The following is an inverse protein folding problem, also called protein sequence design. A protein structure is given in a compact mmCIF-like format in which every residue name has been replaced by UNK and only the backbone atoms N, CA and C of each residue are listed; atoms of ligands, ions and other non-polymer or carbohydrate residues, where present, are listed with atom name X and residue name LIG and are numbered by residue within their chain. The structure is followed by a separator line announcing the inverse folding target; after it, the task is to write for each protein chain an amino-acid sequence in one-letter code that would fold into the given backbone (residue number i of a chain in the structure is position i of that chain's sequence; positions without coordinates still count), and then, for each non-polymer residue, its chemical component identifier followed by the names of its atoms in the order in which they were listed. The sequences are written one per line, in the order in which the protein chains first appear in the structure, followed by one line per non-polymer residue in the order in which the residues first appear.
data_IF_440254461889
#
_entry.id   IF_440254461889
#
_cell.length_a   1.000
_cell.length_b   1.000
_cell.length_c   1.000
_cell.angle_alpha   90.00
_cell.angle_beta   90.00
_cell.angle_gamma   90.00
#
_symmetry.space_group_name_H-M   'P 1'
#
loop_
_entity.id
_entity.type
_entity.pdbx_description
1 polymer ?
#
# COMPACT_ATOMS: atom_id res chain seq x y z
N UNK A 1 3.48 -19.68 8.46
CA UNK A 1 4.04 -21.08 8.16
C UNK A 1 4.62 -20.01 5.97
N UNK A 2 5.70 -20.08 6.24
CA UNK A 2 6.66 -19.22 4.76
C UNK A 2 7.42 -20.83 3.87
N UNK A 3 7.07 -20.62 2.27
CA UNK A 3 7.49 -21.55 1.51
C UNK A 3 8.59 -20.68 0.59
N UNK A 4 9.08 -21.53 0.14
CA UNK A 4 10.11 -20.87 -1.06
C UNK A 4 10.42 -21.65 -1.98
N UNK A 5 9.53 -22.05 -3.08
CA UNK A 5 9.79 -23.21 -3.93
C UNK A 5 11.00 -22.48 -5.04
N UNK A 6 11.30 -21.20 -4.93
CA UNK A 6 12.32 -20.97 -5.89
C UNK A 6 12.55 -19.22 -4.74
N UNK A 7 13.75 -19.00 -5.97
CA UNK A 7 14.27 -17.80 -5.05
C UNK A 7 13.85 -16.37 -5.53
N UNK A 8 12.92 -16.52 -6.67
CA UNK A 8 11.85 -15.38 -6.69
C UNK A 8 10.28 -15.93 -6.34
N UNK A 9 10.10 -16.72 -6.05
CA UNK A 9 8.69 -17.16 -5.32
C UNK A 9 8.44 -17.45 -3.94
N UNK A 10 7.36 -17.09 -3.35
CA UNK A 10 7.22 -17.04 -1.98
C UNK A 10 5.72 -17.36 -1.20
N UNK A 11 5.27 -18.18 -0.83
CA UNK A 11 3.70 -18.23 -0.20
C UNK A 11 4.24 -18.50 1.19
N UNK A 12 2.99 -17.68 2.08
CA UNK A 12 2.78 -17.50 3.15
C UNK A 12 1.21 -18.05 3.52
N UNK A 13 1.56 -18.81 4.60
CA UNK A 13 -0.27 -19.08 5.27
C UNK A 13 0.19 -18.36 6.48
N UNK A 14 -1.10 -17.80 6.71
CA UNK A 14 -1.04 -17.35 8.45
C UNK A 14 -2.58 -17.53 9.07
N UNK A 15 -2.70 -18.53 9.92
CA UNK A 15 -3.57 -18.37 10.50
C UNK A 15 -3.96 -17.64 11.84
N UNK A 16 -5.04 -16.46 12.23
CA UNK A 16 -4.78 -15.73 12.93
C UNK A 16 -6.00 -15.49 14.13
N UNK A 17 -6.25 -14.98 15.01
CA UNK A 17 -7.29 -15.00 15.93
C UNK A 17 -7.45 -13.58 16.22
N UNK A 18 -8.32 -13.09 16.19
CA UNK A 18 -9.23 -11.40 16.15
C UNK A 18 -10.38 -11.80 17.34
N UNK A 19 -9.74 -10.95 18.63
CA UNK A 19 -10.60 -10.44 19.66
C UNK A 19 -10.29 -8.63 19.39
N UNK A 20 -11.34 -8.15 19.56
CA UNK A 20 -11.92 -6.82 19.49
C UNK A 20 -12.84 -6.42 20.60
N UNK A 21 -12.84 -5.20 21.09
CA UNK A 21 -14.11 -4.80 21.77
C UNK A 21 -13.73 -2.80 21.72
N UNK A 22 -15.31 -2.70 21.70
CA UNK A 22 -15.21 -1.01 21.52
C UNK A 22 -16.09 -0.54 22.61
N UNK A 23 -15.93 0.79 23.11
CA UNK A 23 -16.84 1.29 23.97
C UNK A 23 -18.32 1.67 23.72
N UNK A 24 -19.44 1.57 25.00
CA UNK A 24 -20.68 1.88 24.31
C UNK A 24 -21.04 3.09 23.72
N UNK A 25 -20.29 4.35 23.72
CA UNK A 25 -20.32 5.11 22.81
C UNK A 25 -20.08 4.70 21.25
N UNK A 26 -18.90 3.53 20.48
CA UNK A 26 -19.10 3.48 19.98
C UNK A 26 -19.97 2.44 19.08
N UNK A 27 -20.72 1.65 19.93
CA UNK A 27 -22.05 0.57 19.55
C UNK A 27 -23.16 1.28 19.50
N UNK A 28 -23.29 2.71 20.08
CA UNK A 28 -24.32 3.48 20.00
C UNK A 28 -24.31 4.29 18.50
N UNK A 29 -23.17 5.09 18.53
CA UNK A 29 -23.12 6.05 17.06
C UNK A 29 -22.52 5.20 15.78
N UNK A 30 -22.28 4.66 15.75
CA UNK A 30 -21.94 3.19 14.50
C UNK A 30 -22.38 1.60 14.81
N UNK A 31 -23.43 1.53 14.80
CA UNK A 31 -23.84 0.08 15.20
C UNK A 31 -23.25 -1.47 14.05
N UNK A 32 -22.50 -0.46 13.23
CA UNK A 32 -22.33 -1.44 12.40
C UNK A 32 -20.48 -1.66 12.49
N UNK A 33 -20.24 -0.86 13.46
CA UNK A 33 -18.84 -1.03 13.61
C UNK A 33 -18.13 -2.43 13.97
N UNK A 34 -18.91 -3.39 14.54
CA UNK A 34 -19.00 -4.65 14.94
C UNK A 34 -20.67 -5.16 13.90
N UNK A 35 -20.67 -6.16 13.50
CA UNK A 35 -22.19 -6.68 13.03
C UNK A 35 -23.42 -6.49 13.93
N UNK A 36 -23.97 -6.09 14.03
CA UNK A 36 -25.13 -5.89 15.01
C UNK A 36 -25.35 -5.21 16.65
N UNK A 37 -24.33 -4.19 16.21
CA UNK A 37 -24.47 -2.97 17.07
C UNK A 37 -23.82 -3.80 18.60
N UNK A 38 -22.83 -5.04 18.56
CA UNK A 38 -22.12 -5.45 19.24
C UNK A 38 -21.06 -5.13 19.58
N UNK A 39 -20.49 -5.01 20.94
CA UNK A 39 -19.25 -4.26 21.64
C UNK A 39 -17.92 -5.29 21.49
N UNK A 40 -18.33 -6.40 21.08
CA UNK A 40 -17.11 -7.21 21.57
C UNK A 40 -17.55 -8.37 20.14
N UNK A 41 -16.08 -8.24 19.50
CA UNK A 41 -16.44 -9.64 18.56
C UNK A 41 -14.83 -10.26 18.76
N UNK A 42 -15.08 -12.04 18.29
CA UNK A 42 -14.17 -12.45 18.33
C UNK A 42 -13.97 -14.03 17.16
N UNK A 43 -13.09 -13.92 16.25
CA UNK A 43 -13.42 -14.95 15.27
C UNK A 43 -11.75 -15.30 15.13
N UNK A 44 -11.88 -16.81 13.71
CA UNK A 44 -10.75 -16.55 13.44
C UNK A 44 -10.64 -16.40 11.55
N UNK A 45 -9.25 -15.80 11.02
CA UNK A 45 -8.99 -15.70 10.39
C UNK A 45 -7.99 -16.38 9.63
N UNK A 46 -7.84 -16.89 8.29
CA UNK A 46 -6.90 -17.64 7.68
C UNK A 46 -6.62 -16.76 6.31
N UNK A 47 -5.46 -16.55 5.82
CA UNK A 47 -4.40 -15.85 5.04
C UNK A 47 -3.99 -16.73 4.40
N UNK A 48 -3.75 -16.35 2.79
CA UNK A 48 -2.40 -16.94 1.93
C UNK A 48 -2.33 -15.47 1.08
N UNK A 49 -0.61 -15.79 1.06
CA UNK A 49 -0.25 -14.61 0.77
C UNK A 49 0.60 -15.53 -0.70
N UNK A 50 0.69 -15.27 -1.95
CA UNK A 50 1.83 -15.61 -2.97
C UNK A 50 2.26 -14.23 -3.65
N UNK A 51 3.91 -14.36 -3.61
CA UNK A 51 4.23 -13.51 -3.99
C UNK A 51 5.62 -13.72 -5.16
N UNK A 52 5.23 -12.77 -5.91
CA UNK A 52 6.45 -12.92 -7.23
C UNK A 52 7.49 -12.09 -7.21
N UNK A 53 8.79 -11.86 -6.75
CA UNK A 53 10.16 -11.18 -6.77
C UNK A 53 11.04 -10.56 -7.67
N UNK A 54 11.13 -10.20 -8.99
CA UNK A 54 12.19 -10.42 -10.15
C UNK A 54 13.03 -8.93 -10.15
N UNK A 55 12.67 -8.27 -8.94
CA UNK A 55 13.06 -6.60 -8.86
C UNK A 55 14.91 -7.03 -8.79
N UNK A 56 15.55 -6.07 -9.68
CA UNK A 56 16.94 -5.36 -9.45
C UNK A 56 17.27 -5.02 -7.91
N UNK A 57 16.29 -4.28 -7.49
CA UNK A 57 16.41 -3.57 -6.01
C UNK A 57 15.38 -3.54 -5.74
N UNK A 58 15.30 -3.67 -4.25
CA UNK A 58 13.74 -4.12 -3.54
C UNK A 58 13.42 -2.52 -3.25
N UNK A 59 14.54 -2.09 -2.94
CA UNK A 59 14.48 -0.69 -2.15
C UNK A 59 14.29 0.34 -3.13
N UNK A 60 14.98 0.84 -4.43
CA UNK A 60 14.50 1.63 -5.29
C UNK A 60 14.86 0.64 -6.71
N UNK A 61 13.71 -0.14 -7.08
CA UNK A 61 13.67 -1.14 -8.23
C UNK A 61 14.30 0.32 -9.95
N UNK A 62 14.58 -0.35 -10.70
CA UNK A 62 14.80 0.48 -11.61
C UNK A 62 14.43 -0.69 -13.06
N UNK A 63 14.23 -1.84 -13.08
CA UNK A 63 13.96 -2.93 -13.80
C UNK A 63 13.44 -4.43 -12.89
N UNK A 64 12.42 -5.23 -13.95
CA UNK A 64 12.09 -6.07 -12.94
C UNK A 64 10.41 -5.94 -12.71
N UNK A 65 10.09 -6.60 -12.15
CA UNK A 65 8.75 -7.16 -11.73
C UNK A 65 8.18 -7.39 -10.20
N UNK A 66 7.27 -7.11 -9.98
CA UNK A 66 6.57 -7.85 -8.49
C UNK A 66 5.06 -8.08 -8.39
N UNK A 67 4.79 -9.43 -8.39
CA UNK A 67 3.23 -9.74 -7.96
C UNK A 67 2.83 -10.32 -6.97
N UNK A 68 1.89 -9.61 -6.41
CA UNK A 68 1.55 -10.28 -5.30
C UNK A 68 -0.03 -10.70 -5.39
N UNK A 69 -0.64 -11.64 -4.77
CA UNK A 69 -1.77 -11.86 -4.56
C UNK A 69 -2.27 -12.34 -3.29
N UNK A 70 -3.14 -11.63 -2.05
CA UNK A 70 -3.06 -11.98 -0.83
C UNK A 70 -4.62 -11.79 -0.51
N UNK A 71 -4.86 -13.37 -0.22
CA UNK A 71 -6.28 -13.77 0.24
C UNK A 71 -6.91 -13.88 1.62
N UNK A 72 -7.75 -13.19 1.70
CA UNK A 72 -8.18 -13.14 3.33
C UNK A 72 -9.53 -13.78 3.52
N UNK A 73 -9.86 -14.71 4.27
CA UNK A 73 -10.68 -15.20 4.90
C UNK A 73 -11.03 -14.63 6.48
N UNK A 74 -11.85 -13.76 6.84
CA UNK A 74 -12.51 -13.53 7.79
C UNK A 74 -13.40 -14.50 8.85
N UNK A 75 -13.58 -15.04 9.60
CA UNK A 75 -14.94 -15.69 9.77
C UNK A 75 -14.87 -17.18 9.64
N UNK A 76 -14.37 -18.17 10.07
CA UNK A 76 -14.22 -19.00 9.65
C UNK A 76 -15.34 -20.24 10.10
N UNK A 77 -16.56 -19.48 10.46
CA UNK A 77 -17.75 -19.87 11.32
C UNK A 77 -17.16 -20.67 12.74
N UNK A 78 -16.45 -20.01 13.17
CA UNK A 78 -15.84 -19.95 14.93
C UNK A 78 -16.04 -18.85 15.56
N UNK A 79 -16.68 -18.45 16.75
CA UNK A 79 -16.37 -17.42 16.70
C UNK A 79 -17.78 -16.60 17.36
N UNK A 80 -17.60 -15.36 17.74
CA UNK A 80 -19.55 -15.09 17.88
C UNK A 80 -20.29 -14.84 16.46
N UNK A 81 -21.52 -14.55 17.09
CA UNK A 81 -22.28 -14.07 15.76
C UNK A 81 -22.33 -13.15 15.19
N UNK A 82 -21.43 -12.19 15.49
CA UNK A 82 -21.52 -11.01 15.08
C UNK A 82 -20.08 -11.06 14.24
N UNK A 83 -18.92 -12.33 13.69
CA UNK A 83 -18.50 -12.35 13.53
C UNK A 83 -18.25 -12.20 11.97
N UNK A 84 -17.33 -11.75 11.37
CA UNK A 84 -17.55 -11.29 9.82
C UNK A 84 -17.68 -12.94 9.72
N UNK A 85 -18.23 -12.59 7.83
CA UNK A 85 -18.19 -13.78 7.20
C UNK A 85 -17.63 -13.30 5.63
N UNK A 86 -16.58 -12.73 5.16
CA UNK A 86 -16.25 -12.47 4.37
C UNK A 86 -14.62 -12.39 3.63
N UNK A 87 -14.85 -13.20 2.36
CA UNK A 87 -13.30 -12.95 2.12
C UNK A 87 -13.20 -11.94 1.16
N UNK A 88 -11.97 -11.52 1.36
CA UNK A 88 -11.06 -10.02 1.13
C UNK A 88 -9.61 -10.50 0.00
N UNK A 89 -9.91 -10.27 -1.41
CA UNK A 89 -8.84 -10.64 -2.24
C UNK A 89 -7.40 -9.10 -2.27
N UNK A 90 -6.35 -9.02 -2.28
CA UNK A 90 -5.63 -8.09 -2.63
C UNK A 90 -4.72 -8.44 -4.28
N UNK A 91 -4.62 -7.81 -5.03
CA UNK A 91 -3.80 -8.33 -6.10
C UNK A 91 -2.95 -6.67 -6.04
N UNK A 92 -1.39 -7.17 -6.20
CA UNK A 92 -0.30 -5.85 -6.56
C UNK A 92 0.55 -6.29 -7.59
N UNK A 93 0.69 -5.84 -8.66
CA UNK A 93 1.49 -5.78 -9.97
C UNK A 93 2.49 -4.41 -10.21
N UNK A 94 3.55 -4.93 -9.91
CA UNK A 94 4.69 -3.73 -10.31
C UNK A 94 5.27 -4.22 -11.75
N UNK A 95 6.02 -2.87 -12.28
CA UNK A 95 6.76 -3.26 -13.46
C UNK A 95 7.75 -2.07 -13.61
N UNK A 96 9.07 -2.16 -13.29
CA UNK A 96 10.28 -1.62 -13.59
C UNK A 96 11.01 -1.56 -15.19
N UNK A 97 11.09 -0.73 -15.42
CA UNK A 97 11.54 -0.45 -16.67
C UNK A 97 12.67 0.67 -17.36
N UNK A 98 13.90 0.49 -17.14
CA UNK A 98 15.23 1.08 -17.49
C UNK A 98 15.20 1.19 -18.58
N UNK A 99 14.35 2.69 -19.39
CA UNK A 99 14.46 2.87 -20.70
C UNK A 99 15.87 3.53 -21.21
N UNK A 100 16.77 4.14 -19.95
CA UNK A 100 17.99 4.41 -20.21
C UNK A 100 18.92 4.43 -18.94
N UNK A 101 20.46 4.62 -19.43
CA UNK A 101 20.80 5.10 -17.93
C UNK A 101 20.41 5.71 -17.01
N UNK A 102 19.45 7.24 -17.25
CA UNK A 102 18.86 7.54 -16.61
C UNK A 102 17.79 7.83 -16.09
N UNK A 103 17.17 7.21 -17.29
CA UNK A 103 15.48 6.88 -17.49
C UNK A 103 14.69 5.54 -16.65
N UNK A 104 13.94 5.72 -15.70
CA UNK A 104 13.43 4.53 -15.53
C UNK A 104 11.96 4.74 -15.30
N UNK A 105 10.98 4.20 -16.31
CA UNK A 105 9.70 4.09 -15.88
C UNK A 105 9.11 2.57 -15.44
N UNK A 106 7.93 3.82 -13.83
CA UNK A 106 7.27 2.61 -13.90
C UNK A 106 5.98 2.41 -13.74
N UNK A 107 5.11 1.16 -13.65
CA UNK A 107 4.00 1.44 -13.24
C UNK A 107 3.51 0.02 -12.13
N UNK A 108 2.74 0.87 -11.50
CA UNK A 108 1.89 -0.14 -10.55
C UNK A 108 0.27 -0.13 -10.91
N UNK A 109 -0.54 -1.80 -10.61
CA UNK A 109 -1.37 -1.71 -10.44
C UNK A 109 -1.83 -2.23 -8.86
N UNK A 110 -3.11 -1.61 -8.27
CA UNK A 110 -3.30 -2.59 -6.86
C UNK A 110 -5.15 -2.54 -7.20
N UNK A 111 -5.44 -3.43 -6.51
CA UNK A 111 -6.95 -4.03 -6.53
C UNK A 111 -7.13 -4.91 -5.17
N UNK A 112 -8.49 -4.46 -4.78
CA UNK A 112 -9.14 -4.78 -3.47
C UNK A 112 -10.37 -5.43 -4.07
N UNK A 113 -11.03 -6.81 -4.20
CA UNK A 113 -12.28 -6.77 -4.15
C UNK A 113 -12.41 -7.78 -2.12
N UNK A 114 -13.90 -7.77 -1.93
CA UNK A 114 -14.30 -8.27 -0.64
C UNK A 114 -15.61 -9.06 -0.89
N UNK A 115 -16.08 -9.97 -0.60
CA UNK A 115 -16.68 -11.12 -1.07
C UNK A 115 -17.58 -11.17 -0.21
N UNK A 116 -19.16 -11.29 0.48
CA UNK A 116 -19.41 -11.50 1.52
C UNK A 116 -20.27 -10.44 1.79
N UNK A 117 -21.31 -10.46 2.98
CA UNK A 117 -22.12 -9.27 3.27
C UNK A 117 -22.55 -9.62 4.63
N UNK A 118 -23.05 -8.25 5.86
CA UNK A 118 -22.44 -7.17 5.70
C UNK A 118 -20.54 -7.33 5.67
N UNK A 119 -20.27 -6.21 5.74
CA UNK A 119 -19.10 -6.32 5.81
C UNK A 119 -18.92 -5.08 6.92
N UNK A 120 -17.92 -5.19 8.47
CA UNK A 120 -18.53 -4.25 9.12
C UNK A 120 -17.30 -3.55 9.17
N UNK A 121 -17.73 -1.95 9.24
CA UNK A 121 -16.77 -1.16 9.61
C UNK A 121 -15.35 -1.25 9.53
N UNK A 122 -15.35 -2.02 10.55
CA UNK A 122 -13.87 -2.17 11.09
C UNK A 122 -12.89 -2.83 10.39
N UNK A 123 -13.41 -3.73 9.28
CA UNK A 123 -12.34 -4.33 8.30
C UNK A 123 -12.72 -3.41 6.81
N UNK A 124 -13.40 -2.65 6.71
CA UNK A 124 -13.37 -1.85 5.62
C UNK A 124 -11.93 -1.23 5.41
N UNK A 125 -11.42 -1.38 4.27
CA UNK A 125 -10.00 -0.60 4.07
C UNK A 125 -9.76 -0.17 2.39
N UNK A 126 -10.25 1.00 2.27
CA UNK A 126 -10.18 1.45 0.57
C UNK A 126 -8.80 2.30 0.03
N UNK A 127 -8.78 3.48 -0.03
CA UNK A 127 -7.18 4.08 -0.11
C UNK A 127 -7.21 5.13 0.78
N UNK A 128 -6.06 5.19 1.16
CA UNK A 128 -5.72 6.06 2.39
C UNK A 128 -4.97 5.49 3.29
N UNK A 129 -4.99 4.20 3.51
CA UNK A 129 -4.31 3.24 4.03
C UNK A 129 -2.79 3.13 3.21
N UNK A 130 -2.58 1.81 3.11
CA UNK A 130 -1.43 1.31 2.45
C UNK A 130 -1.53 1.45 1.55
N UNK A 131 -2.49 1.69 0.51
CA UNK A 131 -2.40 2.58 -1.09
C UNK A 131 -3.39 3.58 -1.03
N UNK A 132 -2.91 4.63 -1.53
CA UNK A 132 -2.85 5.97 -1.62
C UNK A 132 -2.42 6.58 -2.94
N UNK A 133 -3.29 7.73 -3.31
CA UNK A 133 -3.38 8.55 -4.51
C UNK A 133 -2.54 9.51 -4.40
N UNK A 134 -1.06 9.77 -4.96
CA UNK A 134 -0.28 11.14 -4.46
C UNK A 134 -1.35 12.49 -4.60
N UNK A 135 -1.48 12.76 -3.62
CA UNK A 135 -1.95 14.14 -3.88
C UNK A 135 -3.32 14.06 -2.66
N UNK A 136 -3.36 12.91 -2.18
CA UNK A 136 -4.90 12.77 -1.23
C UNK A 136 -4.19 12.08 -0.20
N UNK A 137 -3.28 12.76 0.88
CA UNK A 137 -2.59 12.18 1.82
C UNK A 137 -3.03 12.15 3.03
N UNK A 138 -3.84 13.18 3.16
CA UNK A 138 -5.13 13.87 4.05
C UNK A 138 -6.52 12.89 3.91
N UNK A 139 -6.83 12.04 2.98
CA UNK A 139 -7.71 11.16 2.72
C UNK A 139 -7.75 10.03 3.04
N UNK A 140 -8.69 9.63 3.79
CA UNK A 140 -8.99 8.22 3.76
C UNK A 140 -10.31 7.76 3.11
N UNK A 141 -10.14 7.11 2.13
CA UNK A 141 -11.72 6.56 1.16
C UNK A 141 -11.85 5.45 1.67
N UNK A 142 -13.00 4.65 2.30
CA UNK A 142 -13.23 3.82 2.87
C UNK A 142 -14.34 2.93 1.77
N UNK A 143 -13.86 2.13 1.66
CA UNK A 143 -15.13 0.40 0.85
C UNK A 143 -14.53 -0.67 0.86
N UNK A 144 -15.19 -1.86 -0.07
CA UNK A 144 -15.08 -2.87 -0.08
C UNK A 144 -14.38 -3.21 -1.42
N UNK A 145 -14.19 -2.50 -1.95
CA UNK A 145 -13.59 -2.61 -3.56
C UNK A 145 -12.64 -1.66 -3.66
N UNK A 146 -11.31 -1.69 -4.46
CA UNK A 146 -11.00 -0.19 -4.72
C UNK A 146 -10.02 -0.90 -6.14
N UNK A 147 -9.64 0.08 -6.91
CA UNK A 147 -8.62 -0.81 -7.87
C UNK A 147 -7.69 1.43 -8.08
N UNK A 148 -6.29 1.10 -8.07
CA UNK A 148 -5.42 2.19 -8.05
C UNK A 148 -4.24 1.63 -9.35
N UNK A 149 -3.67 2.90 -10.15
CA UNK A 149 -3.11 3.11 -11.28
C UNK A 149 -1.85 4.10 -10.70
N UNK A 150 -0.62 3.52 -10.73
CA UNK A 150 -0.02 4.53 -10.77
C UNK A 150 1.06 4.82 -11.84
N UNK A 151 1.27 5.81 -12.55
CA UNK A 151 2.68 6.11 -13.28
C UNK A 151 3.77 7.08 -12.98
N UNK A 152 4.91 5.94 -13.00
CA UNK A 152 6.17 7.01 -12.79
C UNK A 152 6.85 7.18 -13.91
N UNK A 153 7.97 8.60 -14.03
CA UNK A 153 8.69 8.30 -14.28
C UNK A 153 9.67 9.21 -14.03
N UNK A 154 11.22 8.55 -13.39
CA UNK A 154 12.28 9.17 -12.64
C UNK A 154 13.35 9.24 -13.36
N UNK A 155 14.05 10.42 -13.77
CA UNK A 155 15.31 10.57 -14.45
C UNK A 155 16.59 11.17 -13.14
N UNK A 156 17.35 9.88 -13.29
CA UNK A 156 18.92 10.17 -12.48
C UNK A 156 19.44 11.20 -12.97
N UNK A 157 19.30 12.77 -11.81
CA UNK A 157 19.75 13.83 -11.91
C UNK A 157 21.67 13.43 -11.60
N UNK A 158 21.77 12.75 -10.23
CA UNK A 158 22.61 11.85 -9.99
C UNK A 158 22.50 10.58 -9.89
N UNK A 159 23.54 10.21 -10.56
CA UNK A 159 23.88 8.68 -10.96
C UNK A 159 23.81 8.07 -9.39
N UNK A 160 23.66 6.80 -9.77
CA UNK A 160 23.82 5.57 -8.26
C UNK A 160 25.75 5.24 -8.38
N UNK A 161 26.25 5.94 -7.39
CA UNK A 161 27.68 6.23 -6.65
C UNK A 161 27.71 5.66 -5.35
N UNK A 162 28.66 5.21 -4.93
CA UNK A 162 29.44 4.92 -3.93
C UNK A 162 30.80 6.12 -3.74
N UNK A 163 30.57 6.92 -2.61
CA UNK A 163 31.86 7.52 -1.95
C UNK A 163 32.31 6.85 -1.16
N UNK A 164 33.70 7.24 -0.54
CA UNK A 164 34.32 7.02 0.46
C UNK A 164 34.95 7.89 1.23
N UNK A 165 34.00 8.21 2.68
CA UNK A 165 34.09 9.38 3.41
C UNK A 165 35.31 8.62 4.31
N UNK A 166 36.97 9.24 4.35
CA UNK A 166 37.81 8.62 4.86
C UNK A 166 37.28 8.94 6.43
N UNK A 167 36.79 10.36 7.07
CA UNK A 167 36.47 10.98 7.88
C UNK A 167 35.46 10.44 9.19
N UNK A 168 34.89 9.46 8.82
CA UNK A 168 34.23 8.03 9.49
C UNK A 168 35.19 6.96 10.29
N UNK A 169 34.75 7.31 11.85
CA UNK A 169 36.11 6.39 12.17
C UNK A 169 35.79 5.08 12.04
N UNK A 170 34.70 4.15 12.12
CA UNK A 170 34.37 3.15 12.05
C UNK A 170 33.93 2.71 10.34
N UNK A 171 35.13 1.85 9.58
CA UNK A 171 35.42 0.89 8.02
C UNK A 171 34.41 0.91 7.61
N UNK A 172 33.48 0.51 8.16
CA UNK A 172 31.43 -0.12 8.09
C UNK A 172 30.83 1.11 7.40
N UNK A 173 31.43 1.65 7.78
CA UNK A 173 30.07 3.27 7.20
C UNK A 173 30.84 4.05 6.46
N UNK A 174 31.93 4.10 6.36
CA UNK A 174 32.94 4.77 5.15
C UNK A 174 32.13 4.97 3.96
N UNK A 175 31.37 3.93 3.71
CA UNK A 175 31.19 3.84 1.83
C UNK A 175 29.82 4.28 1.94
N UNK A 176 29.25 5.78 1.51
CA UNK A 176 28.05 6.30 1.80
C UNK A 176 27.81 5.94 0.08
N UNK A 177 26.66 5.29 0.05
CA UNK A 177 25.78 5.03 -1.42
C UNK A 177 25.11 6.52 -1.52
N UNK A 178 25.03 7.06 -2.68
CA UNK A 178 24.04 8.21 -2.89
C UNK A 178 23.47 8.21 -4.93
N UNK A 179 22.38 8.19 -4.62
CA UNK A 179 21.48 8.59 -6.34
C UNK A 179 20.40 9.68 -5.68
N UNK A 180 20.46 10.48 -6.80
CA UNK A 180 19.16 11.63 -6.36
C UNK A 180 17.98 11.10 -7.95
N UNK A 181 16.93 11.17 -8.06
CA UNK A 181 15.94 10.96 -8.47
C UNK A 181 15.30 12.04 -8.95
N UNK A 182 14.91 12.69 -9.86
CA UNK A 182 13.24 13.96 -10.20
C UNK A 182 12.61 12.91 -10.68
N UNK A 183 11.49 12.79 -10.11
CA UNK A 183 10.25 11.93 -10.41
C UNK A 183 9.43 12.82 -11.05
N UNK A 184 8.53 12.96 -11.89
CA UNK A 184 7.24 13.07 -12.62
C UNK A 184 5.84 11.38 -12.30
N UNK A 185 4.95 11.99 -11.99
CA UNK A 185 4.01 10.85 -11.85
C UNK A 185 2.48 11.26 -12.15
N UNK A 186 1.94 10.38 -12.20
CA UNK A 186 0.47 10.42 -12.22
C UNK A 186 -0.07 8.91 -11.58
N UNK A 187 -1.06 9.31 -11.01
CA UNK A 187 -2.24 8.43 -10.19
C UNK A 187 -3.65 8.08 -10.68
N UNK A 188 -3.92 7.25 -10.30
CA UNK A 188 -5.54 7.52 -10.39
C UNK A 188 -5.87 6.19 -9.83
N UNK A 189 -7.19 6.82 -9.02
CA UNK A 189 -7.72 5.46 -8.25
C UNK A 189 -9.25 5.61 -8.07
N UNK A 190 -10.20 4.24 -7.48
CA UNK A 190 -11.31 3.74 -7.38
C UNK A 190 -11.66 3.76 -6.56
N UNK A 191 -12.52 3.60 -5.33
CA UNK A 191 -13.07 3.04 -4.23
C UNK A 191 -14.10 2.90 -4.68
N UNK A 192 -14.87 1.66 -4.83
CA UNK A 192 -16.65 1.02 -4.42
C UNK A 192 -17.01 1.14 -3.20
N UNK A 193 -17.61 2.01 -2.17
CA UNK A 193 -18.71 1.59 -0.87
C UNK A 193 -19.91 1.21 -1.10
N UNK A 194 -20.74 -0.33 -1.47
CA UNK A 194 -21.53 -0.26 -1.32
C UNK A 194 -22.47 -0.05 -0.45
N UNK A 195 -22.26 -0.02 1.24
CA UNK A 195 -22.81 0.03 2.55
C UNK A 195 -22.99 1.24 2.60
N UNK A 196 -22.12 2.15 2.39
CA UNK A 196 -21.57 4.06 2.84
C UNK A 196 -21.65 4.96 1.92
N UNK A 197 -21.79 4.68 0.69
CA UNK A 197 -21.82 5.45 -0.72
C UNK A 197 -22.03 6.70 0.02
N UNK A 198 -23.59 7.00 0.48
CA UNK A 198 -23.83 8.28 0.63
C UNK A 198 -23.31 9.33 1.74
N UNK A 199 -22.62 8.58 2.79
CA UNK A 199 -21.67 9.20 3.63
C UNK A 199 -19.81 9.27 3.33
N UNK A 200 -19.48 8.83 2.19
CA UNK A 200 -18.54 8.80 1.78
C UNK A 200 -18.24 9.51 0.22
N UNK A 201 -18.46 11.09 0.18
CA UNK A 201 -18.03 11.50 -0.99
C UNK A 201 -17.04 11.46 -1.53
N UNK A 202 -15.66 10.60 -1.55
CA UNK A 202 -14.83 10.51 -2.63
C UNK A 202 -15.15 9.35 -3.13
N UNK A 203 -15.87 8.25 -2.48
CA UNK A 203 -16.17 7.02 -3.03
C UNK A 203 -17.43 7.24 -4.67
N UNK A 204 -17.00 5.82 -5.16
CA UNK A 204 -18.21 5.60 -6.01
C UNK A 204 -17.73 6.77 -7.79
N UNK A 205 -16.63 7.43 -7.31
CA UNK A 205 -16.06 8.31 -8.32
C UNK A 205 -14.34 7.41 -8.22
N UNK A 206 -13.63 8.63 -9.72
CA UNK A 206 -12.58 8.56 -9.71
C UNK A 206 -11.94 9.70 -9.48
N UNK A 207 -10.55 9.25 -8.35
CA UNK A 207 -9.57 10.23 -7.95
C UNK A 207 -8.53 10.15 -8.80
N UNK A 208 -7.90 11.18 -8.92
CA UNK A 208 -6.58 11.28 -9.69
C UNK A 208 -5.70 12.70 -8.95
N UNK A 209 -4.33 12.10 -8.73
CA UNK A 209 -3.47 12.96 -8.44
C UNK A 209 -2.45 13.29 -9.19
N UNK A 210 -1.25 13.92 -9.18
CA UNK A 210 -0.20 13.94 -10.68
C UNK A 210 0.74 15.40 -9.78
N UNK A 211 2.36 15.10 -10.02
CA UNK A 211 3.07 15.89 -9.42
C UNK A 211 4.40 15.38 -9.58
N UNK A 212 5.74 16.26 -9.06
CA UNK A 212 6.46 16.07 -9.61
C UNK A 212 7.38 15.91 -7.70
N UNK A 213 8.07 14.91 -8.06
CA UNK A 213 9.43 14.50 -6.77
C UNK A 213 11.16 14.64 -7.26
N UNK A 214 11.45 14.54 -5.97
CA UNK A 214 12.74 14.37 -5.53
C UNK A 214 13.15 13.37 -4.69
N UNK A 215 13.99 11.83 -5.01
CA UNK A 215 13.84 11.06 -4.61
C UNK A 215 15.57 10.77 -4.17
N UNK A 216 15.58 11.17 -2.90
CA UNK A 216 17.46 10.67 -2.63
C UNK A 216 17.59 9.31 -2.02
N UNK A 217 18.28 8.97 -2.53
CA UNK A 217 18.83 7.13 -2.14
C UNK A 217 19.88 7.05 -1.92
N UNK A 218 19.72 6.54 -0.15
CA UNK A 218 21.50 6.64 0.32
C UNK A 218 21.38 5.28 1.12
N UNK A 219 22.71 5.16 1.46
CA UNK A 219 22.98 3.97 1.69
C UNK A 219 22.03 3.49 3.15
N UNK A 220 21.76 2.00 3.80
CA UNK A 220 21.19 1.47 4.82
C UNK A 220 19.55 1.35 4.06
N UNK A 221 19.40 1.54 2.70
CA UNK A 221 18.51 1.12 1.73
C UNK A 221 16.99 2.35 2.53
N UNK A 222 17.71 3.38 2.81
CA UNK A 222 16.69 4.51 3.03
C UNK A 222 16.30 5.47 1.51
N UNK A 223 15.38 5.68 1.26
CA UNK A 223 14.57 6.93 0.92
C UNK A 223 13.76 7.87 1.05
N UNK A 224 14.73 9.17 1.16
CA UNK A 224 13.84 10.00 1.18
C UNK A 224 13.20 10.88 -0.14
N UNK A 225 12.01 10.99 0.09
CA UNK A 225 11.06 11.58 -1.38
C UNK A 225 10.35 13.02 -0.77
N UNK A 226 10.52 13.59 -1.32
CA UNK A 226 9.81 15.42 -0.92
C UNK A 226 9.16 15.45 -2.67
N UNK A 227 7.59 15.39 -2.45
CA UNK A 227 6.81 15.36 -3.92
C UNK A 227 6.10 16.84 -3.55
N UNK A 228 5.42 17.12 -4.36
CA UNK A 228 4.67 18.29 -4.86
C UNK A 228 3.56 18.31 -5.64
N UNK A 229 2.54 17.21 -4.91
CA UNK A 229 1.08 16.65 -5.75
C UNK A 229 0.17 17.89 -5.75
N UNK A 230 -0.92 17.73 -6.91
CA UNK A 230 -1.69 17.93 -7.22
C UNK A 230 -3.16 17.41 -7.22
N UNK A 231 -4.30 17.01 -7.31
CA UNK A 231 -5.32 16.25 -6.94
C UNK A 231 -6.71 16.86 -7.92
N UNK A 232 -6.97 16.24 -8.17
CA UNK A 232 -9.07 16.42 -8.56
C UNK A 232 -9.80 17.37 -7.87
N UNK A 233 -9.68 17.55 -6.82
CA UNK A 233 -10.31 18.42 -6.08
C UNK A 233 -10.10 20.00 -6.18
N UNK A 234 -8.69 20.08 -6.56
CA UNK A 234 -8.38 21.17 -6.66
C UNK A 234 -7.21 21.62 -5.67
N UNK A 235 -6.60 20.70 -5.12
CA UNK A 235 -6.06 20.76 -4.15
C UNK A 235 -4.41 20.62 -4.09
N UNK A 236 -3.27 20.83 -3.30
CA UNK A 236 -1.71 20.53 -3.62
C UNK A 236 -1.17 21.09 -2.42
N UNK A 237 -0.14 20.21 -2.64
CA UNK A 237 0.47 20.02 -1.21
C UNK A 237 2.21 19.79 -1.55
N UNK A 238 2.88 19.78 -0.58
CA UNK A 238 4.30 19.24 -0.26
C UNK A 238 4.16 18.51 0.81
N UNK A 239 4.58 17.13 0.46
CA UNK A 239 4.93 15.95 1.04
C UNK A 239 6.33 15.56 1.06
N UNK A 240 6.34 15.12 2.60
CA UNK A 240 7.97 14.37 2.83
C UNK A 240 7.77 12.85 3.02
N UNK A 241 8.38 12.29 2.55
CA UNK A 241 7.96 10.33 2.64
C UNK A 241 9.50 10.33 2.94
N UNK A 242 9.43 9.03 3.63
CA UNK A 242 10.72 8.19 4.26
C UNK A 242 10.60 6.69 4.08
N UNK A 243 10.77 6.13 3.10
CA UNK A 243 10.99 5.05 3.07
C UNK A 243 11.65 4.05 3.52
N UNK A 244 11.42 3.33 4.13
CA UNK A 244 12.37 1.88 4.42
C UNK A 244 11.66 0.96 3.87
N UNK A 245 12.78 -0.03 3.43
CA UNK A 245 12.45 -1.42 2.75
C UNK A 245 12.35 -2.74 4.11
N UNK A 246 11.06 -2.66 4.36
CA UNK A 246 10.52 -4.32 4.91
C UNK A 246 10.17 -4.96 4.30
#
# INVERSE_FOLDING_TARGET
MTLRPTHDIRHAFTLGYVQASVTDTVSILAPDYFNGGEQDTRYLTLGYTVMHDHRDSRVYPRTGDYAELRLWRYGLGIGDRNAPDITTAYATLKHWQKLSERWTLSLTGRAKATIGAPTPYYVQEGLGYSSAIRGYEYYVIDGQHYALGKLDAAFALIKPRSYTVNEVPLEAFRTVYVALYLDIYADMGRVWDIQYDKQNFLAGSWQSGYGAGLDLVTSYDQVFRLEYSFNALGENGLFLHFTQPF
#
